data_IF_145341237625
#
_entry.id   IF_145341237625
#
_cell.length_a   1.000
_cell.length_b   1.000
_cell.length_c   1.000
_cell.angle_alpha   90.00
_cell.angle_beta   90.00
_cell.angle_gamma   90.00
#
_symmetry.space_group_name_H-M   'P 1'
#
loop_
_entity.id
_entity.type
_entity.pdbx_description
1 polymer ?
#
# COMPACT_ATOMS: atom_id res chain seq x y z
N UNK A 1 15.77 -6.65 15.48
CA UNK A 1 14.29 -6.61 14.65
C UNK A 1 14.22 -5.04 13.74
N UNK A 2 13.98 -5.62 12.90
CA UNK A 2 13.86 -4.35 11.95
C UNK A 2 12.49 -3.64 11.49
N UNK A 3 12.15 -2.23 11.38
CA UNK A 3 11.23 -2.24 11.01
C UNK A 3 10.70 -2.76 9.40
N UNK A 4 9.28 -2.87 8.94
CA UNK A 4 8.54 -3.37 8.05
C UNK A 4 7.57 -2.30 6.85
N UNK A 5 7.87 -2.32 5.96
CA UNK A 5 6.81 -1.05 5.06
C UNK A 5 6.11 -1.85 3.79
N UNK A 6 4.37 -1.93 3.48
CA UNK A 6 4.46 -1.83 2.15
C UNK A 6 4.04 -0.49 1.34
N UNK A 7 4.13 -0.80 -0.06
CA UNK A 7 4.13 0.29 -1.16
C UNK A 7 2.74 0.35 -1.92
N UNK A 8 1.70 0.48 -1.95
CA UNK A 8 0.63 0.79 -2.91
C UNK A 8 0.62 1.05 -4.12
N UNK A 9 0.52 1.37 -4.94
CA UNK A 9 0.64 2.35 -6.21
C UNK A 9 -0.23 1.94 -7.76
N UNK A 10 -0.46 2.59 -8.70
CA UNK A 10 -1.59 1.82 -9.80
C UNK A 10 -0.56 1.41 -10.39
N UNK A 11 -1.66 0.36 -11.17
CA UNK A 11 -0.43 -0.38 -12.47
C UNK A 11 0.15 0.54 -13.48
N UNK A 12 0.86 -0.08 -14.26
CA UNK A 12 1.53 0.72 -15.15
C UNK A 12 2.58 1.65 -15.02
N UNK A 13 2.69 2.04 -13.83
CA UNK A 13 3.97 3.15 -12.93
C UNK A 13 5.08 2.61 -12.23
N UNK A 14 5.81 3.09 -12.21
CA UNK A 14 7.33 2.59 -11.32
C UNK A 14 6.69 2.44 -9.94
N UNK A 15 7.95 1.52 -9.73
CA UNK A 15 7.64 1.19 -8.23
C UNK A 15 8.15 2.39 -7.22
N UNK A 16 6.93 3.13 -6.06
CA UNK A 16 7.62 4.32 -5.77
C UNK A 16 8.10 4.04 -4.42
N UNK A 17 9.22 4.98 -3.83
CA UNK A 17 10.62 4.56 -3.29
C UNK A 17 9.88 4.57 -1.41
N UNK A 18 8.60 4.60 -1.51
CA UNK A 18 7.73 5.61 -0.47
C UNK A 18 7.00 4.60 0.36
N UNK A 19 6.43 4.48 1.20
CA UNK A 19 5.69 3.40 2.16
C UNK A 19 4.31 4.31 2.20
N UNK A 20 2.85 3.08 1.90
CA UNK A 20 2.07 3.41 2.57
C UNK A 20 1.64 2.91 3.58
N UNK A 21 2.51 2.10 4.17
CA UNK A 21 1.86 1.86 5.42
C UNK A 21 3.05 1.49 6.11
N UNK A 22 3.31 1.32 7.29
CA UNK A 22 4.64 1.37 8.21
C UNK A 22 4.42 -0.38 9.05
N UNK A 23 5.56 -0.61 9.23
CA UNK A 23 5.46 -1.78 10.37
C UNK A 23 6.22 -1.74 11.06
N UNK A 24 6.31 -1.27 12.87
CA UNK A 24 7.29 -1.39 13.47
C UNK A 24 7.94 -2.45 14.37
N UNK A 25 9.24 -2.74 14.60
CA UNK A 25 10.12 -3.31 14.50
C UNK A 25 9.45 -4.61 15.11
N UNK A 26 8.13 -4.72 16.06
CA UNK A 26 7.64 -5.94 16.45
C UNK A 26 6.54 -6.48 15.39
N UNK A 27 6.62 -5.93 13.93
CA UNK A 27 5.85 -6.60 12.70
C UNK A 27 4.00 -5.92 13.40
N UNK A 28 4.16 -5.24 14.17
CA UNK A 28 2.48 -4.55 13.89
C UNK A 28 2.97 -2.98 13.04
N UNK A 29 1.64 -3.80 12.33
CA UNK A 29 1.44 -2.56 11.39
C UNK A 29 0.83 -1.08 11.96
N UNK A 30 1.46 -0.09 11.84
CA UNK A 30 0.95 1.40 11.65
C UNK A 30 0.08 1.98 10.95
N UNK A 31 -1.49 1.68 11.37
CA UNK A 31 -2.44 2.02 9.85
C UNK A 31 -2.21 3.32 9.24
N UNK A 32 -2.35 2.97 8.45
CA UNK A 32 -2.67 4.59 7.38
C UNK A 32 -4.28 4.40 6.38
N UNK A 33 -4.53 5.55 6.37
CA UNK A 33 -5.27 5.48 4.97
C UNK A 33 -4.92 6.19 3.53
N UNK A 34 -5.01 5.68 2.82
CA UNK A 34 -4.39 6.37 1.65
C UNK A 34 -5.05 6.04 0.23
N UNK A 35 -4.95 7.01 -0.59
CA UNK A 35 -5.66 7.38 -1.71
C UNK A 35 -4.71 6.80 -2.52
N UNK A 36 -4.97 6.03 -4.01
CA UNK A 36 -4.10 5.39 -4.47
C UNK A 36 -5.13 5.41 -6.05
N UNK A 37 -4.04 5.62 -6.96
CA UNK A 37 -4.97 5.68 -7.97
C UNK A 37 -4.79 4.01 -8.44
N UNK A 38 -5.82 4.22 -9.38
CA UNK A 38 -6.43 2.43 -10.47
C UNK A 38 -5.88 2.74 -11.73
N UNK A 39 -5.61 1.85 -12.33
CA UNK A 39 -5.55 1.74 -13.76
C UNK A 39 -5.88 0.31 -14.42
N UNK A 40 -6.99 0.73 -14.76
CA UNK A 40 -7.98 -0.59 -15.41
C UNK A 40 -8.44 -1.02 -14.09
N UNK A 41 -8.34 -0.84 -12.85
CA UNK A 41 -9.26 -0.91 -12.07
C UNK A 41 -8.18 -2.16 -10.94
N UNK A 42 -7.16 -1.87 -11.21
CA UNK A 42 -5.65 -2.39 -10.89
C UNK A 42 -4.65 -1.68 -9.80
N UNK A 43 -4.57 -1.94 -8.68
CA UNK A 43 -3.43 -1.75 -8.04
C UNK A 43 -2.69 -2.87 -7.92
N UNK A 44 -1.04 -2.32 -7.34
CA UNK A 44 -0.10 -3.10 -7.40
C UNK A 44 0.37 -2.87 -5.46
N UNK A 45 0.98 -4.07 -4.86
CA UNK A 45 1.14 -4.07 -3.76
C UNK A 45 2.55 -4.77 -3.71
N UNK A 46 3.28 -3.93 -2.64
CA UNK A 46 4.99 -4.56 -2.07
C UNK A 46 5.00 -4.37 -0.81
N UNK A 47 5.65 -5.84 -0.07
CA UNK A 47 5.72 -5.54 1.58
C UNK A 47 7.30 -5.55 1.48
N UNK A 48 7.81 -5.37 2.35
CA UNK A 48 9.09 -5.46 2.70
C UNK A 48 9.87 -6.84 3.20
N UNK A 49 8.85 -7.65 3.69
CA UNK A 49 9.14 -9.17 4.15
C UNK A 49 7.82 -9.99 4.26
N UNK A 50 7.83 -10.92 4.32
CA UNK A 50 7.12 -12.03 4.13
C UNK A 50 5.36 -11.55 4.84
N UNK A 51 4.80 -11.31 4.54
CA UNK A 51 3.38 -10.66 5.23
C UNK A 51 1.72 -11.25 4.98
N UNK A 52 1.12 -11.26 5.84
CA UNK A 52 -0.32 -11.56 5.26
C UNK A 52 -0.59 -9.44 5.25
N UNK A 53 -2.06 -9.48 3.79
CA UNK A 53 -2.48 -8.70 3.75
C UNK A 53 -4.18 -8.47 3.13
N UNK A 54 -4.27 -7.32 3.62
CA UNK A 54 -5.89 -6.95 3.57
C UNK A 54 -6.08 -5.63 3.26
N UNK A 55 -6.78 -5.52 1.93
CA UNK A 55 -7.02 -3.86 1.49
C UNK A 55 -8.54 -3.87 1.65
N UNK A 56 -8.65 -2.40 2.12
CA UNK A 56 -10.02 -2.29 2.70
C UNK A 56 -10.36 -1.09 1.80
N UNK A 57 -11.20 -0.58 0.94
CA UNK A 57 -12.10 0.25 0.15
C UNK A 57 -12.83 0.62 0.63
N UNK A 58 -12.75 2.17 1.29
CA UNK A 58 -14.01 3.39 1.61
C UNK A 58 -14.67 3.41 0.72
N UNK A 59 -14.36 3.79 -0.51
CA UNK A 59 -14.67 4.83 -1.79
C UNK A 59 -13.98 5.12 -3.03
N UNK A 60 -14.54 5.58 -3.93
CA UNK A 60 -13.52 5.96 -5.33
C UNK A 60 -14.11 7.34 -5.55
N UNK A 61 -13.28 8.18 -6.34
CA UNK A 61 -12.89 9.55 -6.66
C UNK A 61 -13.47 9.08 -8.52
N UNK A 62 -14.35 9.70 -9.14
CA UNK A 62 -14.10 10.03 -10.49
C UNK A 62 -13.55 11.21 -11.20
N UNK A 63 -13.50 11.46 -12.72
CA UNK A 63 -13.30 12.55 -13.23
C UNK A 63 -14.54 13.51 -12.96
N UNK A 64 -14.77 14.63 -12.91
CA UNK A 64 -15.84 15.46 -13.44
C UNK A 64 -15.63 15.70 -15.18
#
# INVERSE_FOLDING_TARGET
MTAGYATLWPSGSPTPTVASVNADPSGRAVANQALIGVRDGTALAITSATSHVIVDVHGWFVAG
#
